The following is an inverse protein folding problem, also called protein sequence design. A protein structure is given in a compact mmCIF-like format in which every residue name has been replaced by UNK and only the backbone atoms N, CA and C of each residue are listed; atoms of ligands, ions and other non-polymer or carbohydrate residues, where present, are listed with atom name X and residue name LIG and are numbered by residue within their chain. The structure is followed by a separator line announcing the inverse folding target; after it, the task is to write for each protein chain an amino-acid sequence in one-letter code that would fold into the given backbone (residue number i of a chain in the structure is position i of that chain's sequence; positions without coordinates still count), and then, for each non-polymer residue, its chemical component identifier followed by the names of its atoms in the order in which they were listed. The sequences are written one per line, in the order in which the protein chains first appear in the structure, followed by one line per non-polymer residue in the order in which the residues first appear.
data_IF_519475124307
#
_entry.id   IF_519475124307
#
_cell.length_a   1.000
_cell.length_b   1.000
_cell.length_c   1.000
_cell.angle_alpha   90.00
_cell.angle_beta   90.00
_cell.angle_gamma   90.00
#
_symmetry.space_group_name_H-M   'P 1'
#
loop_
_entity.id
_entity.type
_entity.pdbx_description
1 polymer ?
#
# COMPACT_ATOMS: atom_id res chain seq x y z
N UNK A 1 -8.73 0.97 5.70
CA UNK A 1 -9.74 0.72 6.64
C UNK A 1 -10.16 1.52 7.91
N UNK A 2 -9.18 2.35 8.40
CA UNK A 2 -9.45 3.30 9.41
C UNK A 2 -10.56 3.78 8.96
N UNK A 3 -10.98 4.79 8.65
CA UNK A 3 -11.85 5.78 8.42
C UNK A 3 -13.57 5.34 8.29
N UNK A 4 -13.47 4.41 7.19
CA UNK A 4 -15.23 3.08 7.44
C UNK A 4 -15.53 3.03 8.98
N UNK A 5 -14.39 2.33 9.48
CA UNK A 5 -14.66 1.76 10.71
C UNK A 5 -15.07 2.53 12.16
N UNK A 6 -14.18 4.03 11.65
CA UNK A 6 -14.11 4.84 12.74
C UNK A 6 -15.68 5.83 12.99
N UNK A 7 -16.41 6.07 11.67
CA UNK A 7 -17.83 5.70 10.98
C UNK A 7 -18.94 5.04 12.06
N UNK A 8 -18.56 4.08 11.53
CA UNK A 8 -19.39 2.64 12.10
C UNK A 8 -19.42 2.49 13.45
N UNK A 9 -17.97 3.02 14.11
CA UNK A 9 -18.10 2.84 15.76
C UNK A 9 -19.23 4.26 16.11
N UNK A 10 -18.57 5.20 15.90
CA UNK A 10 -19.21 6.46 16.79
C UNK A 10 -20.87 6.27 16.11
N UNK A 11 -21.28 5.57 14.64
CA UNK A 11 -22.86 5.16 14.72
C UNK A 11 -23.02 4.65 15.58
N UNK A 12 -22.84 3.06 15.74
CA UNK A 12 -23.14 2.59 17.12
C UNK A 12 -22.65 2.60 17.98
N UNK A 13 -21.88 3.09 18.80
CA UNK A 13 -22.00 3.43 19.92
C UNK A 13 -22.00 4.51 20.89
N UNK A 14 -22.66 5.43 19.89
CA UNK A 14 -23.27 7.08 20.78
C UNK A 14 -23.39 7.38 22.09
N UNK A 15 -23.94 6.16 22.80
CA UNK A 15 -23.92 6.76 24.23
C UNK A 15 -22.76 6.21 24.99
N UNK A 16 -21.66 5.89 24.41
CA UNK A 16 -20.47 6.10 25.28
C UNK A 16 -19.71 7.49 25.18
N UNK A 17 -20.00 8.42 23.86
CA UNK A 17 -19.78 9.88 23.17
C UNK A 17 -20.35 10.91 23.33
N UNK A 18 -20.47 11.39 24.19
CA UNK A 18 -22.04 12.35 25.17
C UNK A 18 -21.43 14.04 24.53
N UNK A 19 -20.51 13.92 23.62
CA UNK A 19 -20.66 15.23 22.77
C UNK A 19 -20.74 15.21 21.78
N UNK A 20 -22.16 15.78 21.24
CA UNK A 20 -22.83 15.42 20.12
C UNK A 20 -22.13 16.79 19.13
N UNK A 21 -21.88 17.93 19.21
CA UNK A 21 -20.13 18.63 18.24
C UNK A 21 -19.42 17.98 18.00
N UNK A 22 -18.43 17.10 18.91
CA UNK A 22 -17.58 16.94 18.55
C UNK A 22 -17.53 15.68 17.75
N UNK A 23 -18.67 14.46 18.33
CA UNK A 23 -18.93 13.31 17.36
C UNK A 23 -19.30 14.37 15.63
N UNK A 24 -20.03 14.76 15.43
CA UNK A 24 -20.11 15.51 14.28
C UNK A 24 -19.04 15.84 13.56
N UNK A 25 -18.25 16.75 14.22
CA UNK A 25 -17.01 17.09 13.86
C UNK A 25 -15.90 16.07 13.25
N UNK A 26 -15.89 14.82 14.13
CA UNK A 26 -14.96 13.77 13.78
C UNK A 26 -15.82 12.62 12.76
N UNK A 27 -17.13 13.05 12.72
CA UNK A 27 -17.30 12.46 11.38
C UNK A 27 -17.33 12.85 9.88
N UNK A 28 -17.38 14.28 10.12
CA UNK A 28 -17.24 15.26 9.12
C UNK A 28 -16.09 14.89 8.34
N UNK A 29 -14.98 14.78 9.52
CA UNK A 29 -13.55 14.87 9.55
C UNK A 29 -13.18 13.57 8.75
N UNK A 30 -13.63 12.38 9.03
CA UNK A 30 -13.19 10.78 8.57
C UNK A 30 -13.94 10.71 7.24
N UNK A 31 -15.09 11.19 6.60
CA UNK A 31 -15.81 11.13 5.69
C UNK A 31 -14.38 12.19 4.71
N UNK A 32 -14.11 13.34 4.74
CA UNK A 32 -13.25 14.15 4.09
C UNK A 32 -12.04 12.95 4.16
N UNK A 33 -11.73 12.26 5.08
CA UNK A 33 -9.87 11.82 4.93
C UNK A 33 -10.28 10.63 4.21
N UNK A 34 -11.20 9.83 4.20
CA UNK A 34 -12.12 8.89 3.57
C UNK A 34 -11.87 9.27 2.08
N UNK A 35 -12.81 10.37 1.34
CA UNK A 35 -12.96 10.69 0.30
C UNK A 35 -11.58 10.65 -0.09
N UNK A 36 -10.85 11.98 0.07
CA UNK A 36 -9.18 11.97 -0.16
C UNK A 36 -8.98 11.01 -0.40
N UNK A 37 -8.45 9.91 0.86
CA UNK A 37 -7.54 8.73 0.47
C UNK A 37 -8.01 8.04 -0.48
N UNK A 38 -9.57 7.87 -0.72
CA UNK A 38 -9.70 6.92 -1.94
C UNK A 38 -9.73 8.07 -3.09
N UNK A 39 -9.58 8.67 -3.24
CA UNK A 39 -9.44 9.81 -4.69
C UNK A 39 -7.93 9.34 -4.93
N UNK A 40 -7.18 9.44 -3.97
CA UNK A 40 -5.38 9.27 -3.70
C UNK A 40 -4.97 8.02 -4.22
N UNK A 41 -5.48 7.37 -3.80
CA UNK A 41 -5.16 5.80 -3.80
C UNK A 41 -6.10 5.38 -5.84
N UNK A 42 -6.92 5.57 -5.87
CA UNK A 42 -7.63 5.66 -7.25
C UNK A 42 -6.59 6.25 -8.20
N UNK A 43 -6.13 7.48 -8.30
CA UNK A 43 -5.74 8.33 -9.60
C UNK A 43 -4.02 8.03 -9.14
N UNK A 44 -3.81 7.78 -8.11
CA UNK A 44 -2.53 7.53 -7.61
C UNK A 44 -1.43 8.86 -8.03
N UNK A 45 -2.15 10.34 -7.51
CA UNK A 45 -1.71 11.46 -7.80
C UNK A 45 -0.54 11.72 -7.34
N UNK A 46 -0.02 11.13 -6.25
CA UNK A 46 1.40 11.68 -5.78
C UNK A 46 2.73 10.42 -5.92
N UNK A 47 1.94 9.66 -6.96
CA UNK A 47 3.16 8.91 -7.00
C UNK A 47 4.02 9.02 -8.27
N UNK A 48 5.46 9.50 -7.80
CA UNK A 48 6.60 9.99 -9.21
C UNK A 48 7.35 8.70 -9.24
N UNK A 49 8.27 8.78 -10.11
CA UNK A 49 9.33 7.73 -10.49
C UNK A 49 10.19 7.14 -9.22
N UNK A 50 10.56 8.33 -8.11
CA UNK A 50 10.91 8.39 -6.66
C UNK A 50 10.21 7.46 -5.81
N UNK A 51 8.93 7.44 -6.02
CA UNK A 51 7.35 7.11 -5.18
C UNK A 51 7.52 5.30 -5.70
N UNK A 52 6.92 5.41 -6.87
CA UNK A 52 7.13 4.30 -7.65
C UNK A 52 8.11 2.97 -7.24
N UNK A 53 9.64 3.65 -7.79
CA UNK A 53 10.66 2.41 -6.83
C UNK A 53 10.42 2.35 -5.80
N UNK A 54 10.59 3.25 -4.79
CA UNK A 54 10.53 3.18 -3.52
C UNK A 54 8.98 2.05 -2.45
N UNK A 55 8.35 2.39 -3.73
CA UNK A 55 7.14 1.29 -2.99
C UNK A 55 7.32 -0.03 -4.17
N UNK A 56 7.76 -0.19 -4.95
CA UNK A 56 7.83 -1.34 -5.68
C UNK A 56 9.14 -2.33 -5.72
N UNK A 57 10.06 -2.29 -5.33
CA UNK A 57 11.53 -2.48 -4.56
C UNK A 57 11.02 -3.64 -3.46
N UNK A 58 9.90 -2.67 -2.03
CA UNK A 58 10.26 -3.47 -0.85
C UNK A 58 8.78 -4.76 -1.70
N UNK A 59 7.64 -4.26 -1.95
CA UNK A 59 6.41 -5.36 -2.64
C UNK A 59 7.22 -6.26 -3.23
N UNK A 60 7.91 -6.16 -4.56
CA UNK A 60 8.84 -7.54 -5.07
C UNK A 60 9.64 -7.97 -4.00
N UNK A 61 10.24 -7.87 -3.15
CA UNK A 61 11.41 -8.30 -2.45
C UNK A 61 9.93 -9.08 -1.26
N UNK A 62 9.02 -8.54 -0.63
CA UNK A 62 7.45 -9.27 -0.27
C UNK A 62 7.00 -10.38 -0.79
N UNK A 63 6.89 -10.14 -2.24
CA UNK A 63 6.39 -11.68 -3.29
C UNK A 63 7.79 -12.46 -2.84
N UNK A 64 8.85 -12.22 -3.44
CA UNK A 64 9.72 -12.69 -3.10
C UNK A 64 9.98 -13.42 -2.27
N UNK A 65 9.86 -12.70 -0.95
CA UNK A 65 9.56 -13.61 0.45
C UNK A 65 8.38 -14.81 0.82
N UNK A 66 7.48 -14.45 -0.06
CA UNK A 66 6.06 -15.08 0.44
C UNK A 66 6.56 -16.44 -0.53
N UNK A 67 7.30 -16.21 -1.62
CA UNK A 67 7.55 -17.82 -2.58
C UNK A 67 8.50 -18.27 -1.68
N UNK A 68 9.41 -17.83 -0.76
CA UNK A 68 10.46 -18.64 -0.34
C UNK A 68 10.04 -19.19 1.21
N UNK A 69 8.97 -18.79 1.36
CA UNK A 69 8.25 -19.08 3.42
C UNK A 69 7.08 -19.97 3.13
N UNK A 70 6.03 -19.43 1.93
CA UNK A 70 4.86 -20.51 1.12
C UNK A 70 5.76 -22.03 1.43
N UNK A 71 4.67 -22.69 2.05
CA UNK A 71 4.91 -24.36 2.21
C UNK A 71 3.81 -24.64 1.16
N UNK A 72 4.26 -24.49 -0.16
CA UNK A 72 3.67 -24.77 -1.41
C UNK A 72 3.84 -26.23 -1.89
N UNK A 73 2.86 -27.40 -1.83
CA UNK A 73 2.83 -28.39 -2.50
C UNK A 73 2.43 -28.96 -3.68
N UNK A 74 1.59 -27.69 -4.56
CA UNK A 74 1.48 -28.07 -5.65
C UNK A 74 2.59 -27.55 -6.91
N UNK A 75 2.77 -28.48 -7.95
CA UNK A 75 4.16 -28.49 -8.75
C UNK A 75 3.96 -27.14 -9.48
N UNK A 76 2.93 -26.87 -10.19
CA UNK A 76 2.69 -25.80 -10.50
C UNK A 76 2.31 -23.95 -10.18
N UNK A 77 2.36 -24.39 -9.15
CA UNK A 77 2.28 -22.83 -8.12
C UNK A 77 4.32 -23.00 -7.51
N UNK A 78 4.49 -24.14 -7.22
CA UNK A 78 5.95 -23.54 -7.24
C UNK A 78 6.89 -23.46 -8.70
N UNK A 79 6.80 -24.39 -9.62
CA UNK A 79 7.42 -23.66 -10.72
C UNK A 79 6.60 -22.20 -10.98
N UNK A 80 5.65 -21.66 -10.76
CA UNK A 80 5.40 -20.17 -10.96
C UNK A 80 5.68 -19.72 -9.66
N UNK A 81 6.07 -19.72 -8.37
CA UNK A 81 6.88 -18.96 -7.45
C UNK A 81 8.54 -18.98 -7.38
N UNK A 82 9.29 -20.15 -8.35
CA UNK A 82 10.42 -20.08 -9.00
C UNK A 82 10.38 -18.85 -10.67
N UNK A 83 9.42 -18.74 -11.22
CA UNK A 83 9.56 -18.04 -12.01
C UNK A 83 9.33 -16.56 -11.42
N UNK A 84 8.23 -16.25 -10.82
CA UNK A 84 8.00 -15.04 -9.92
C UNK A 84 9.06 -14.18 -9.53
N UNK A 85 9.96 -15.20 -8.86
CA UNK A 85 11.42 -15.01 -7.84
C UNK A 85 12.65 -14.35 -8.91
N UNK A 86 12.57 -15.22 -10.02
CA UNK A 86 13.65 -14.78 -11.09
C UNK A 86 13.27 -13.50 -11.25
N UNK A 87 11.95 -13.30 -11.87
CA UNK A 87 11.47 -12.25 -12.48
C UNK A 87 11.51 -10.62 -11.58
N UNK A 88 11.35 -11.17 -10.87
CA UNK A 88 11.28 -10.07 -9.44
C UNK A 88 12.61 -9.31 -8.79
N UNK A 89 13.17 -10.41 -9.12
CA UNK A 89 14.69 -9.78 -8.75
C UNK A 89 15.27 -9.17 -9.99
N UNK A 90 15.13 -9.60 -11.25
CA UNK A 90 15.92 -8.71 -12.50
C UNK A 90 14.64 -7.20 -12.18
N UNK A 91 13.69 -6.95 -11.99
CA UNK A 91 12.91 -6.01 -11.91
C UNK A 91 13.58 -4.92 -10.62
N UNK A 92 13.72 -5.67 -9.49
CA UNK A 92 14.57 -5.01 -8.62
C UNK A 92 16.13 -4.52 -9.06
N UNK A 93 16.29 -4.93 -10.09
CA UNK A 93 17.80 -4.85 -10.30
C UNK A 93 17.37 -3.87 -11.12
N UNK A 94 16.93 -3.82 -12.25
CA UNK A 94 16.52 -2.32 -12.71
C UNK A 94 15.88 -1.15 -12.28
N UNK A 95 15.13 -1.09 -11.21
CA UNK A 95 14.46 -0.27 -10.73
C UNK A 95 15.70 0.49 -9.59
N UNK A 96 16.89 -0.61 -9.15
CA UNK A 96 18.14 0.30 -8.28
C UNK A 96 18.74 0.89 -9.23
N UNK A 97 19.35 0.20 -10.58
CA UNK A 97 19.87 1.40 -11.70
C UNK A 97 18.78 2.32 -11.70
N UNK A 98 17.66 2.42 -12.00
CA UNK A 98 17.18 3.43 -12.65
C UNK A 98 17.30 4.56 -11.10
N UNK A 99 16.92 4.40 -9.72
CA UNK A 99 17.37 4.81 -8.78
C UNK A 99 18.24 5.72 -8.73
N UNK A 100 19.64 4.73 -9.07
CA UNK A 100 21.39 5.44 -9.16
C UNK A 100 21.31 6.52 -10.16
N UNK A 101 20.22 6.29 -11.49
CA UNK A 101 20.54 7.12 -12.22
C UNK A 101 19.91 8.52 -12.40
N UNK A 102 18.96 8.53 -11.37
CA UNK A 102 17.83 9.86 -11.18
C UNK A 102 18.63 10.58 -10.04
N UNK A 103 18.97 9.87 -8.91
CA UNK A 103 19.66 10.36 -8.12
C UNK A 103 21.47 11.13 -8.76
N UNK A 104 22.02 10.58 -9.54
CA UNK A 104 22.99 11.40 -9.93
C UNK A 104 22.43 12.57 -10.83
N UNK A 105 21.44 12.60 -11.58
CA UNK A 105 21.05 13.47 -12.39
C UNK A 105 20.55 14.62 -11.50
N UNK A 106 20.08 14.72 -10.13
CA UNK A 106 19.60 15.69 -9.51
C UNK A 106 20.54 16.44 -8.53
N UNK A 107 21.70 16.09 -9.07
CA UNK A 107 22.80 17.39 -8.48
C UNK A 107 23.26 17.80 -9.66
#
# INVERSE_FOLDING_TARGET
MVAPMGIIMLATMGGMYGNRKLNAAIHVGLVIMFVAAFAGTRTQALIGDRQFIASMVPHHSGAILMCREAALTDAELVALCANISRGQRAEIEQMNAIRTRLDQGAQ
#
